data_IF_731494172019
#
_entry.id   IF_731494172019
#
_cell.length_a   1.000
_cell.length_b   1.000
_cell.length_c   1.000
_cell.angle_alpha   90.00
_cell.angle_beta   90.00
_cell.angle_gamma   90.00
#
_symmetry.space_group_name_H-M   'P 1'
#
loop_
_entity.id
_entity.type
_entity.pdbx_description
1 polymer ?
#
# COMPACT_ATOMS: atom_id res chain seq x y z
N UNK A 1 19.06 -4.76 -30.24
CA UNK A 1 18.24 -4.12 -30.52
C UNK A 1 18.03 -2.56 -30.26
N UNK A 2 17.07 -2.32 -30.14
CA UNK A 2 16.47 -0.48 -29.51
C UNK A 2 14.92 -1.03 -29.31
N UNK A 3 14.32 -0.06 -28.11
CA UNK A 3 13.49 -0.58 -27.42
C UNK A 3 12.29 -0.46 -28.53
N UNK A 4 12.20 0.05 -29.47
CA UNK A 4 11.33 0.04 -30.73
C UNK A 4 11.05 -1.54 -31.26
N UNK A 5 12.56 -2.19 -31.45
CA UNK A 5 12.84 -3.01 -32.22
C UNK A 5 12.29 -4.37 -31.12
N UNK A 6 12.72 -4.32 -30.04
CA UNK A 6 12.19 -5.12 -29.40
C UNK A 6 10.86 -5.38 -29.09
N UNK A 7 9.87 -4.51 -29.02
CA UNK A 7 8.40 -4.01 -29.21
C UNK A 7 8.04 -5.02 -29.96
N UNK A 8 8.91 -5.02 -31.13
CA UNK A 8 8.08 -5.24 -32.42
C UNK A 8 8.17 -6.45 -32.55
N UNK A 9 9.22 -7.20 -32.18
CA UNK A 9 10.48 -8.86 -32.08
C UNK A 9 8.85 -9.52 -31.14
N UNK A 10 8.62 -9.09 -29.88
CA UNK A 10 7.96 -9.51 -28.98
C UNK A 10 6.42 -9.58 -29.85
N UNK A 11 5.74 -8.78 -30.54
CA UNK A 11 4.58 -8.53 -31.27
C UNK A 11 4.45 -9.56 -32.28
N UNK A 12 5.69 -9.96 -33.07
CA UNK A 12 6.05 -10.99 -33.51
C UNK A 12 5.37 -11.94 -33.49
N UNK A 13 6.45 -12.35 -32.26
CA UNK A 13 6.76 -13.64 -31.69
C UNK A 13 5.18 -14.29 -30.92
N UNK A 14 4.58 -13.04 -30.43
CA UNK A 14 2.74 -13.23 -29.69
C UNK A 14 2.01 -13.27 -31.21
N UNK A 15 2.38 -13.17 -32.09
CA UNK A 15 1.05 -13.39 -33.19
C UNK A 15 1.35 -14.52 -34.02
N UNK A 16 2.96 -15.31 -33.95
CA UNK A 16 3.25 -15.92 -34.50
C UNK A 16 3.15 -17.57 -33.32
N UNK A 17 3.04 -17.14 -32.32
CA UNK A 17 2.99 -18.05 -31.42
C UNK A 17 1.52 -18.59 -30.66
N UNK A 18 0.97 -17.37 -30.67
CA UNK A 18 -0.52 -17.23 -30.37
C UNK A 18 -1.24 -16.47 -31.20
N UNK A 19 -2.23 -17.28 -31.79
CA UNK A 19 -3.09 -16.46 -32.92
C UNK A 19 -4.20 -15.26 -31.85
N UNK A 20 -4.04 -14.29 -33.01
CA UNK A 20 -4.29 -13.03 -32.15
C UNK A 20 -6.47 -13.10 -31.91
N UNK A 21 -7.17 -14.05 -32.21
CA UNK A 21 -7.99 -14.38 -32.59
C UNK A 21 -8.74 -14.14 -30.52
N UNK A 22 -7.49 -14.63 -30.05
CA UNK A 22 -7.74 -14.18 -29.24
C UNK A 22 -7.84 -13.32 -28.31
N UNK A 23 -9.27 -12.72 -27.87
CA UNK A 23 -9.16 -10.92 -27.35
C UNK A 23 -7.87 -10.90 -26.09
N UNK A 24 -7.77 -11.87 -25.39
CA UNK A 24 -7.14 -11.21 -24.16
C UNK A 24 -5.40 -11.17 -24.72
N UNK A 25 -4.79 -12.21 -25.92
CA UNK A 25 -3.70 -12.29 -26.45
C UNK A 25 -3.64 -11.14 -27.05
N UNK A 26 -4.43 -10.26 -27.57
CA UNK A 26 -4.51 -9.29 -28.65
C UNK A 26 -4.33 -8.38 -27.63
N UNK A 27 -5.37 -7.53 -26.36
CA UNK A 27 -4.98 -6.93 -25.72
C UNK A 27 -3.87 -6.62 -24.74
N UNK A 28 -3.04 -8.04 -24.48
CA UNK A 28 -1.79 -8.45 -23.87
C UNK A 28 -0.75 -7.50 -24.88
N UNK A 29 -0.38 -8.03 -26.18
CA UNK A 29 0.09 -7.57 -27.39
C UNK A 29 0.14 -5.72 -27.19
N UNK A 30 -1.37 -5.81 -27.55
CA UNK A 30 -1.52 -4.40 -27.27
C UNK A 30 -0.92 -3.29 -26.09
N UNK A 31 -0.75 -4.13 -24.86
CA UNK A 31 -0.50 -3.28 -23.68
C UNK A 31 1.32 -3.41 -23.92
N UNK A 32 2.47 -4.03 -24.77
CA UNK A 32 3.61 -3.50 -24.95
C UNK A 32 3.57 -2.24 -25.82
N UNK A 33 3.43 -1.73 -26.49
CA UNK A 33 3.22 -0.45 -26.76
C UNK A 33 2.57 0.51 -26.09
N UNK A 34 2.28 -0.14 -24.84
CA UNK A 34 1.57 1.01 -24.13
C UNK A 34 2.60 1.14 -22.34
N UNK A 35 3.92 2.09 -22.44
CA UNK A 35 4.60 2.11 -21.89
C UNK A 35 4.04 2.44 -20.26
N UNK A 36 4.25 1.92 -18.90
CA UNK A 36 4.17 2.84 -18.00
C UNK A 36 4.28 4.18 -17.96
N UNK A 37 5.07 4.63 -17.86
CA UNK A 37 5.42 5.98 -18.28
C UNK A 37 4.80 6.81 -19.33
N UNK A 38 3.88 6.25 -20.00
CA UNK A 38 3.20 7.10 -21.02
C UNK A 38 3.89 7.43 -22.50
N UNK A 39 5.06 7.26 -22.38
CA UNK A 39 5.88 7.15 -23.57
C UNK A 39 6.19 6.04 -24.62
N UNK A 40 6.35 6.39 -25.92
CA UNK A 40 6.57 5.44 -26.82
C UNK A 40 7.81 4.27 -26.81
N UNK A 41 8.34 3.52 -26.99
CA UNK A 41 9.38 2.84 -27.47
C UNK A 41 10.67 3.42 -28.08
N UNK A 42 11.45 3.88 -27.44
CA UNK A 42 12.65 4.71 -28.29
C UNK A 42 13.24 3.58 -29.60
N UNK A 43 13.49 4.86 -30.14
CA UNK A 43 14.29 4.54 -31.22
C UNK A 43 15.81 4.77 -31.62
N UNK A 44 16.34 3.98 -32.27
CA UNK A 44 17.39 4.16 -32.48
C UNK A 44 17.57 4.41 -34.24
N UNK A 45 17.91 5.44 -34.74
CA UNK A 45 17.21 5.61 -36.07
C UNK A 45 18.76 5.06 -36.83
N UNK A 46 19.92 4.87 -36.18
CA UNK A 46 21.18 4.77 -36.61
C UNK A 46 21.03 2.97 -37.28
N UNK A 47 20.37 2.10 -36.08
CA UNK A 47 20.25 0.79 -35.93
C UNK A 47 19.21 0.30 -36.90
N UNK A 48 18.64 1.02 -38.11
CA UNK A 48 17.57 0.16 -39.01
C UNK A 48 18.53 0.85 -40.18
N UNK A 49 18.16 -0.32 -41.21
CA UNK A 49 18.71 -0.17 -42.44
C UNK A 49 17.99 1.47 -43.31
N UNK A 50 16.85 1.67 -42.83
CA UNK A 50 15.73 3.16 -43.41
C UNK A 50 15.46 3.78 -42.12
N UNK A 51 16.23 4.76 -42.25
CA UNK A 51 16.24 5.68 -40.78
C UNK A 51 14.68 6.14 -41.14
N UNK A 52 14.18 6.61 -42.20
CA UNK A 52 13.01 7.29 -42.62
C UNK A 52 11.70 6.52 -42.11
N UNK A 53 12.05 5.07 -42.65
CA UNK A 53 11.12 4.07 -42.20
C UNK A 53 11.27 4.03 -40.58
N UNK A 54 12.25 4.30 -39.99
CA UNK A 54 12.30 3.76 -38.56
C UNK A 54 11.48 5.15 -38.07
N UNK A 55 11.79 6.19 -38.27
CA UNK A 55 11.35 7.58 -37.77
C UNK A 55 9.46 7.28 -38.03
N UNK A 56 9.21 7.15 -39.25
CA UNK A 56 7.66 7.00 -39.45
C UNK A 56 6.77 5.82 -38.63
N UNK A 57 7.56 4.87 -38.23
CA UNK A 57 7.11 3.98 -37.41
C UNK A 57 7.20 4.20 -35.75
N UNK A 58 8.31 4.24 -35.53
CA UNK A 58 8.30 5.22 -34.39
C UNK A 58 7.16 5.99 -33.97
N UNK A 59 6.66 6.99 -35.08
CA UNK A 59 5.60 8.20 -34.88
C UNK A 59 4.18 7.83 -34.90
N UNK A 60 4.35 6.39 -35.23
CA UNK A 60 2.88 5.88 -35.59
C UNK A 60 2.67 5.16 -33.94
N UNK A 61 3.36 4.38 -33.40
CA UNK A 61 3.26 3.83 -31.98
C UNK A 61 3.64 4.44 -31.16
N UNK A 62 3.91 5.70 -31.12
CA UNK A 62 3.73 7.05 -30.48
C UNK A 62 2.58 7.46 -30.11
N UNK A 63 1.56 7.57 -30.93
CA UNK A 63 0.36 8.14 -31.64
C UNK A 63 -0.42 7.31 -30.98
N UNK A 64 -0.03 6.05 -30.96
CA UNK A 64 -0.72 4.76 -30.52
C UNK A 64 -0.70 4.38 -29.63
N UNK A 65 0.27 4.45 -29.36
CA UNK A 65 0.70 3.94 -27.41
C UNK A 65 0.73 4.97 -26.57
N UNK A 66 0.80 6.20 -26.76
CA UNK A 66 0.51 7.20 -26.14
C UNK A 66 -0.43 7.11 -24.98
N UNK A 67 -0.26 8.35 -23.97
CA UNK A 67 -1.39 8.32 -22.33
C UNK A 67 -2.83 7.88 -23.06
N UNK A 68 -2.68 8.92 -23.79
CA UNK A 68 -4.07 9.81 -24.85
C UNK A 68 -4.06 9.33 -26.29
N UNK A 69 -3.89 7.87 -26.41
CA UNK A 69 -3.41 6.83 -27.31
C UNK A 69 -4.45 6.20 -27.64
N UNK A 70 -4.98 5.67 -28.63
CA UNK A 70 -6.21 4.95 -29.08
C UNK A 70 -5.91 3.16 -28.10
N UNK A 71 -4.42 2.69 -28.53
CA UNK A 71 -3.95 1.27 -27.45
C UNK A 71 -4.30 1.71 -26.19
N UNK A 72 -3.61 2.52 -25.20
CA UNK A 72 -3.87 3.10 -23.92
C UNK A 72 -5.55 2.97 -23.19
N UNK A 73 -6.01 3.59 -24.47
CA UNK A 73 -7.74 3.75 -23.83
C UNK A 73 -8.25 2.28 -23.98
N UNK A 74 -8.40 1.74 -25.06
CA UNK A 74 -8.79 -0.21 -25.22
C UNK A 74 -7.82 -0.95 -23.49
N UNK A 75 -6.47 -0.71 -24.12
CA UNK A 75 -6.35 -1.66 -22.90
C UNK A 75 -6.40 -1.02 -21.32
N UNK A 76 -6.84 0.03 -20.91
CA UNK A 76 -7.51 0.86 -19.51
C UNK A 76 -8.66 0.34 -19.71
N UNK A 77 -9.47 0.20 -20.55
CA UNK A 77 -10.52 -0.37 -20.30
C UNK A 77 -10.85 -1.70 -20.29
N UNK A 78 -9.94 -2.41 -21.00
CA UNK A 78 -10.05 -4.26 -20.79
C UNK A 78 -9.34 -4.01 -19.06
N UNK A 79 -8.42 -3.72 -18.86
CA UNK A 79 -7.88 -3.44 -17.80
C UNK A 79 -8.51 -3.78 -16.55
N UNK A 80 -9.68 -2.80 -16.59
CA UNK A 80 -10.67 -2.13 -15.99
C UNK A 80 -11.51 -2.83 -15.55
N UNK A 81 -12.37 -3.92 -16.90
CA UNK A 81 -13.42 -5.35 -16.85
C UNK A 81 -12.48 -6.12 -16.12
N UNK A 82 -11.65 -6.46 -16.31
CA UNK A 82 -10.71 -7.52 -16.00
C UNK A 82 -10.08 -7.22 -14.14
N UNK A 83 -9.68 -6.09 -13.97
CA UNK A 83 -9.29 -5.98 -12.32
C UNK A 83 -10.93 -5.72 -11.51
N UNK A 84 -12.21 -5.41 -11.90
CA UNK A 84 -13.21 -5.67 -11.23
C UNK A 84 -13.42 -7.43 -11.09
N UNK A 85 -13.57 -8.35 -11.87
CA UNK A 85 -13.29 -9.54 -11.73
C UNK A 85 -12.54 -10.12 -11.04
N UNK A 86 -11.24 -9.60 -10.93
CA UNK A 86 -9.89 -10.32 -10.52
C UNK A 86 -9.80 -9.89 -8.64
N UNK A 87 -10.59 -8.85 -8.63
CA UNK A 87 -10.42 -7.84 -7.37
C UNK A 87 -11.42 -8.81 -6.39
N UNK A 88 -12.55 -9.12 -7.12
CA UNK A 88 -13.61 -10.03 -6.46
C UNK A 88 -12.93 -10.91 -6.18
N UNK A 89 -12.50 -11.79 -6.51
CA UNK A 89 -11.89 -13.43 -6.55
C UNK A 89 -10.60 -13.71 -5.48
N UNK A 90 -10.21 -12.24 -5.77
CA UNK A 90 -9.02 -12.09 -4.88
C UNK A 90 -9.10 -11.74 -3.89
N UNK A 91 -10.18 -10.90 -3.46
CA UNK A 91 -10.69 -10.23 -1.93
C UNK A 91 -11.33 -12.26 -1.15
N UNK A 92 -11.75 -12.49 -1.82
CA UNK A 92 -12.67 -13.70 -1.60
C UNK A 92 -11.71 -15.41 -1.30
N UNK A 93 -10.75 -14.95 -1.79
CA UNK A 93 -9.50 -15.98 -1.94
C UNK A 93 -8.74 -15.34 -0.77
N UNK A 94 -8.86 -14.25 -0.42
CA UNK A 94 -7.53 -13.72 0.81
C UNK A 94 -8.60 -14.19 2.30
N UNK A 95 -9.85 -14.07 1.97
CA UNK A 95 -10.79 -13.66 3.14
C UNK A 95 -11.07 -15.39 3.85
N UNK A 96 -11.39 -16.36 2.44
CA UNK A 96 -11.21 -17.67 2.73
C UNK A 96 -10.02 -18.31 3.48
N UNK A 97 -8.78 -17.99 3.07
CA UNK A 97 -7.66 -18.40 3.48
C UNK A 97 -7.32 -17.85 4.75
N UNK A 98 -7.69 -16.30 5.16
CA UNK A 98 -7.15 -16.02 6.27
C UNK A 98 -8.37 -16.32 7.10
N UNK A 99 -9.30 -17.15 6.98
CA UNK A 99 -10.39 -18.10 7.85
C UNK A 99 -9.67 -19.56 8.19
N UNK A 100 -8.85 -19.65 7.07
CA UNK A 100 -8.67 -21.32 7.35
C UNK A 100 -7.49 -21.26 8.25
N UNK A 101 -6.71 -20.38 8.30
CA UNK A 101 -5.61 -20.00 8.88
C UNK A 101 -6.08 -19.86 10.46
N UNK A 102 -7.42 -19.28 10.67
CA UNK A 102 -7.39 -18.73 12.18
C UNK A 102 -8.12 -20.21 12.45
N UNK A 103 -8.54 -21.15 11.88
CA UNK A 103 -9.27 -22.34 12.04
C UNK A 103 -8.33 -23.56 12.09
N UNK A 104 -7.56 -23.30 11.30
CA UNK A 104 -6.42 -24.67 11.80
C UNK A 104 -5.09 -24.19 12.82
N UNK A 105 -5.32 -22.50 13.76
CA UNK A 105 -4.48 -22.40 14.47
C UNK A 105 -2.84 -21.68 13.95
N UNK A 106 -2.62 -21.75 12.54
CA UNK A 106 -1.69 -21.56 12.11
C UNK A 106 -1.84 -20.04 11.58
N UNK A 107 -1.31 -19.23 12.47
CA UNK A 107 -1.14 -17.74 12.31
C UNK A 107 -0.24 -17.42 12.41
N UNK A 108 0.32 -16.41 11.01
CA UNK A 108 1.35 -15.71 10.73
C UNK A 108 1.98 -14.37 11.60
N UNK A 109 3.08 -14.02 11.81
CA UNK A 109 3.31 -12.77 12.47
C UNK A 109 2.36 -11.16 12.02
N UNK A 110 1.45 -11.67 10.36
CA UNK A 110 1.08 -10.44 10.59
C UNK A 110 -0.83 -11.06 11.47
N UNK A 111 -0.73 -12.17 10.95
CA UNK A 111 -2.00 -12.51 11.57
C UNK A 111 -2.20 -11.78 13.10
N UNK A 112 -1.61 -12.09 13.82
CA UNK A 112 -1.05 -11.69 15.31
C UNK A 112 -1.41 -10.56 15.48
N UNK A 113 -0.96 -9.68 14.31
CA UNK A 113 -0.78 -8.02 14.35
C UNK A 113 -1.90 -7.97 14.22
N UNK A 114 -2.81 -8.30 13.15
CA UNK A 114 -4.25 -7.90 12.59
C UNK A 114 -5.26 -8.18 13.70
N UNK A 115 -4.86 -9.23 14.35
CA UNK A 115 -6.11 -9.92 15.39
C UNK A 115 -6.07 -8.96 16.67
N UNK A 116 -4.70 -8.86 17.04
CA UNK A 116 -4.33 -7.95 18.27
C UNK A 116 -5.01 -6.52 17.90
N UNK A 117 -4.66 -6.06 16.86
CA UNK A 117 -5.65 -4.39 16.76
C UNK A 117 -7.16 -4.77 16.53
N UNK A 118 -7.64 -5.35 15.93
CA UNK A 118 -8.66 -6.13 15.63
C UNK A 118 -9.71 -5.88 17.13
N UNK A 119 -8.97 -6.98 17.73
CA UNK A 119 -9.55 -7.18 19.39
C UNK A 119 -9.31 -5.67 20.58
N UNK A 120 -8.13 -4.90 19.98
CA UNK A 120 -8.65 -3.65 20.96
C UNK A 120 -9.24 -3.02 19.87
N UNK A 121 -9.20 -2.90 18.86
CA UNK A 121 -10.51 -1.84 18.31
C UNK A 121 -12.09 -1.83 18.84
N UNK A 122 -12.25 -3.38 18.60
CA UNK A 122 -13.60 -3.80 18.85
C UNK A 122 -13.95 -3.97 19.94
N UNK A 123 -13.12 -4.41 20.77
CA UNK A 123 -13.62 -4.53 21.89
C UNK A 123 -13.42 -4.27 23.29
N UNK A 124 -14.47 -2.63 23.67
CA UNK A 124 -13.65 -1.94 24.90
C UNK A 124 -13.36 -2.98 25.68
N UNK A 125 -13.75 -3.70 26.18
CA UNK A 125 -13.21 -4.24 27.71
C UNK A 125 -11.82 -4.96 27.99
N UNK A 126 -11.11 -5.34 26.50
CA UNK A 126 -9.94 -6.01 26.46
C UNK A 126 -9.37 -4.85 26.12
N UNK A 127 -9.52 -3.33 25.70
CA UNK A 127 -8.81 -2.65 25.67
C UNK A 127 -8.50 -1.76 26.57
N UNK A 128 -9.83 -1.59 27.81
CA UNK A 128 -9.60 -1.48 28.84
C UNK A 128 -8.62 -2.41 29.97
N UNK A 129 -9.05 -3.61 29.55
CA UNK A 129 -8.16 -4.32 30.81
C UNK A 129 -6.33 -4.28 30.30
N UNK A 130 -6.22 -4.77 29.26
CA UNK A 130 -4.44 -4.16 28.49
C UNK A 130 -4.15 -3.05 29.22
N UNK A 131 -4.78 -2.03 29.01
CA UNK A 131 -4.49 -0.44 29.14
C UNK A 131 -4.38 -0.15 30.55
N UNK A 132 -5.26 -1.45 31.81
CA UNK A 132 -4.74 -1.13 32.91
C UNK A 132 -3.81 -1.66 33.36
N UNK A 133 -3.49 -3.29 32.49
CA UNK A 133 -2.19 -3.83 32.66
C UNK A 133 -0.90 -3.28 32.24
N UNK A 134 -0.89 -2.95 31.22
CA UNK A 134 0.14 -2.01 30.62
C UNK A 134 0.31 -0.34 30.83
N UNK A 135 0.22 -0.04 31.83
CA UNK A 135 0.27 1.43 32.25
C UNK A 135 0.99 2.37 31.55
N UNK A 136 2.14 1.39 31.30
CA UNK A 136 3.33 2.78 30.51
C UNK A 136 3.94 1.57 29.48
N UNK A 137 4.10 2.11 28.02
CA UNK A 137 4.18 1.99 27.07
C UNK A 137 5.41 2.68 26.69
N UNK A 138 6.29 1.72 25.84
CA UNK A 138 7.87 2.06 25.85
C UNK A 138 8.48 1.91 24.29
N UNK A 139 8.45 2.35 23.54
CA UNK A 139 8.32 2.13 22.15
C UNK A 139 9.66 2.70 21.57
N UNK A 140 10.55 1.49 21.28
CA UNK A 140 12.24 2.45 20.82
C UNK A 140 11.80 1.62 19.13
N UNK A 141 12.68 2.56 18.22
CA UNK A 141 12.87 2.93 16.88
C UNK A 141 11.43 2.52 16.14
N UNK A 142 10.71 3.30 16.77
CA UNK A 142 9.17 4.12 15.89
C UNK A 142 9.46 4.70 14.71
N UNK A 143 10.69 4.60 14.30
CA UNK A 143 10.91 4.97 12.34
C UNK A 143 10.47 3.82 12.12
N UNK A 144 10.89 2.65 12.47
CA UNK A 144 10.40 1.35 11.85
C UNK A 144 9.08 0.68 11.92
N UNK A 145 8.22 1.66 12.54
CA UNK A 145 6.75 0.79 12.99
C UNK A 145 6.19 0.66 11.70
N UNK A 146 4.91 -0.07 11.14
CA UNK A 146 4.33 -0.16 10.17
C UNK A 146 2.62 0.62 11.38
N UNK A 147 1.84 0.58 10.46
CA UNK A 147 0.66 1.58 10.57
C UNK A 147 -0.10 0.45 11.44
N UNK A 148 -0.29 -0.93 11.87
CA UNK A 148 -1.18 -1.76 12.51
C UNK A 148 -0.11 -2.27 13.84
N UNK A 149 1.15 -2.02 13.70
CA UNK A 149 1.63 -1.82 15.32
C UNK A 149 1.31 -0.12 15.54
N UNK A 150 1.91 0.58 15.05
CA UNK A 150 1.00 2.25 15.45
C UNK A 150 0.04 2.39 16.24
N UNK A 151 -1.22 1.71 15.66
CA UNK A 151 -2.82 1.19 15.63
C UNK A 151 -2.46 1.06 16.95
N UNK A 152 -2.22 -0.55 17.27
CA UNK A 152 -2.16 -1.41 18.70
C UNK A 152 -1.50 -0.48 19.79
N UNK A 153 -0.22 -0.03 19.54
CA UNK A 153 0.49 1.28 20.79
C UNK A 153 -0.43 1.99 21.02
N UNK A 154 -1.08 2.96 20.03
CA UNK A 154 -1.76 3.73 20.65
C UNK A 154 -3.29 3.44 21.08
N UNK A 155 -3.72 2.39 20.70
CA UNK A 155 -5.23 2.03 21.18
C UNK A 155 -4.77 1.45 22.64
N UNK A 156 -3.68 0.59 23.00
CA UNK A 156 -3.42 0.08 24.11
C UNK A 156 -3.16 1.54 24.85
N UNK A 157 -2.60 2.59 24.88
CA UNK A 157 -2.60 3.27 24.89
C UNK A 157 -3.42 4.33 25.87
N UNK A 158 -4.65 4.30 25.22
CA UNK A 158 -5.54 5.28 24.93
C UNK A 158 -6.80 4.27 25.95
N UNK A 159 -7.86 5.08 26.03
CA UNK A 159 -9.29 4.67 27.01
C UNK A 159 -9.94 4.27 26.00
N UNK A 160 -10.79 3.49 25.35
CA UNK A 160 -12.28 3.65 24.72
C UNK A 160 -13.24 4.83 24.62
N UNK A 161 -13.52 4.64 23.49
CA UNK A 161 -14.59 5.71 23.24
C UNK A 161 -15.74 5.21 24.50
N UNK A 162 -15.97 6.26 25.34
CA UNK A 162 -17.87 7.04 26.22
C UNK A 162 -18.61 6.58 25.63
N UNK A 163 -19.75 6.27 25.57
CA UNK A 163 -20.97 5.71 24.78
C UNK A 163 -21.89 6.86 24.46
N UNK A 164 -21.42 7.81 25.20
CA UNK A 164 -21.69 9.57 24.68
C UNK A 164 -21.03 10.18 23.15
N UNK A 165 -19.49 9.17 22.75
CA UNK A 165 -18.75 10.14 22.11
C UNK A 165 -18.82 9.15 20.56
N UNK A 166 -19.38 8.32 19.95
CA UNK A 166 -19.58 7.64 18.80
C UNK A 166 -20.60 7.95 17.88
N UNK A 167 -21.19 9.09 18.27
CA UNK A 167 -22.70 9.44 17.31
C UNK A 167 -22.11 10.01 15.96
N UNK A 168 -21.15 10.93 15.79
CA UNK A 168 -20.50 11.35 15.18
C UNK A 168 -19.44 10.82 13.88
N UNK A 169 -19.22 9.67 14.19
CA UNK A 169 -18.33 9.13 12.99
C UNK A 169 -19.16 8.31 11.82
N UNK A 170 -19.34 9.43 10.97
CA UNK A 170 -19.91 8.86 9.42
C UNK A 170 -19.00 7.70 8.56
N UNK A 171 -18.93 6.40 9.19
CA UNK A 171 -18.81 5.64 8.59
C UNK A 171 -18.77 5.42 7.11
N UNK A 172 -17.68 5.57 6.49
CA UNK A 172 -17.24 5.60 5.11
C UNK A 172 -17.81 3.47 4.55
N UNK A 173 -18.71 3.82 3.78
CA UNK A 173 -19.09 1.66 3.30
C UNK A 173 -18.97 1.56 2.46
N UNK A 174 -17.65 0.68 2.43
CA UNK A 174 -17.31 -0.33 1.35
C UNK A 174 -18.12 -1.62 2.12
N UNK A 175 -18.72 -2.08 0.76
CA UNK A 175 -19.84 -3.30 1.58
C UNK A 175 -19.09 -4.79 1.68
N UNK A 176 -19.32 -4.82 3.12
CA UNK A 176 -19.52 -5.91 3.57
C UNK A 176 -19.74 -6.32 5.25
N UNK A 177 -21.03 -6.45 5.84
CA UNK A 177 -21.05 -6.68 7.32
C UNK A 177 -21.08 -6.23 8.01
N UNK A 178 -22.42 -5.50 8.68
CA UNK A 178 -22.14 -4.81 10.03
C UNK A 178 -20.89 -5.14 10.85
N UNK A 179 -20.66 -4.00 11.64
CA UNK A 179 -19.84 -4.61 13.19
C UNK A 179 -19.51 -2.53 13.47
N UNK A 180 -19.51 -2.86 14.80
CA UNK A 180 -19.14 -1.93 15.69
C UNK A 180 -18.54 -0.52 15.22
N UNK A 181 -18.65 0.83 15.64
CA UNK A 181 -17.91 1.93 16.36
C UNK A 181 -16.38 1.16 15.87
N UNK A 182 -15.93 1.53 14.72
CA UNK A 182 -14.51 1.12 14.42
C UNK A 182 -13.63 2.91 15.03
N UNK A 183 -13.40 2.74 15.69
CA UNK A 183 -12.23 3.11 16.60
C UNK A 183 -11.17 4.30 15.29
N UNK A 184 -11.37 5.31 15.04
CA UNK A 184 -9.90 5.82 13.89
C UNK A 184 -9.13 5.72 15.42
N UNK A 185 -8.23 4.56 15.39
CA UNK A 185 -6.74 5.26 16.22
C UNK A 185 -5.52 6.46 15.60
N UNK A 186 -6.02 6.86 14.53
CA UNK A 186 -5.21 7.67 14.60
C UNK A 186 -6.23 9.15 15.06
N UNK A 187 -7.02 9.06 15.61
CA UNK A 187 -7.60 10.37 16.48
C UNK A 187 -7.49 10.07 18.01
N UNK A 188 -7.35 9.16 18.26
CA UNK A 188 -7.10 8.58 19.90
C UNK A 188 -6.00 9.59 20.64
N UNK A 189 -6.28 9.86 21.71
CA UNK A 189 -5.31 10.46 22.73
C UNK A 189 -4.97 9.66 23.83
N UNK A 190 -3.47 9.25 23.69
CA UNK A 190 -2.61 8.37 25.36
C UNK A 190 -3.59 9.12 26.45
N UNK A 191 -3.33 8.19 27.31
CA UNK A 191 -3.62 8.51 28.58
C UNK A 191 -2.38 9.20 29.22
N UNK A 192 -2.57 10.21 30.28
CA UNK A 192 -1.27 11.03 30.52
C UNK A 192 0.03 10.45 31.32
N UNK A 193 0.97 10.17 30.50
CA UNK A 193 2.02 9.30 31.15
C UNK A 193 1.92 8.07 30.59
N UNK A 194 1.12 7.29 29.91
CA UNK A 194 1.31 6.13 29.20
C UNK A 194 1.84 5.94 28.14
N UNK A 195 2.57 6.37 27.22
CA UNK A 195 3.02 6.26 26.05
C UNK A 195 4.41 7.14 26.14
N UNK A 196 5.52 6.24 25.81
CA UNK A 196 7.14 7.03 25.76
C UNK A 196 7.27 6.24 24.33
N UNK A 197 7.61 7.40 23.41
CA UNK A 197 8.43 6.83 21.74
C UNK A 197 9.93 7.44 21.74
N UNK A 198 10.51 7.06 20.80
CA UNK A 198 11.68 6.69 20.75
C UNK A 198 11.94 6.85 19.28
N UNK A 199 12.80 7.35 18.55
CA UNK A 199 13.34 7.08 16.99
C UNK A 199 13.98 8.28 16.11
N UNK A 200 14.86 7.89 15.28
CA UNK A 200 15.56 8.94 14.22
C UNK A 200 14.67 8.84 13.04
N UNK A 201 14.18 9.68 12.40
CA UNK A 201 13.81 9.80 11.59
C UNK A 201 14.92 9.37 9.89
N UNK A 202 15.81 10.03 10.51
CA UNK A 202 17.05 10.29 9.75
C UNK A 202 17.37 8.52 9.45
N UNK A 203 17.19 7.43 10.01
CA UNK A 203 17.39 5.94 9.86
C UNK A 203 16.64 5.28 9.49
N UNK A 204 15.31 5.41 9.19
CA UNK A 204 14.50 4.91 8.32
C UNK A 204 14.91 4.31 7.37
N UNK A 205 15.73 3.29 7.22
CA UNK A 205 15.73 2.56 6.20
C UNK A 205 14.93 1.09 5.63
N UNK A 206 13.67 0.72 6.39
CA UNK A 206 13.08 0.11 6.32
C UNK A 206 12.02 -0.29 5.77
N UNK A 207 11.55 1.04 4.56
CA UNK A 207 10.76 1.37 4.02
C UNK A 207 10.20 -0.14 3.13
N UNK A 208 11.35 -0.80 3.11
CA UNK A 208 10.55 -1.96 2.18
C UNK A 208 9.72 -3.21 2.84
N UNK A 209 9.62 -2.49 4.05
CA UNK A 209 9.27 -4.08 4.80
C UNK A 209 7.92 -3.21 5.56
N UNK A 210 7.45 -2.12 5.12
CA UNK A 210 6.21 -1.51 5.37
C UNK A 210 6.39 -0.25 6.39
N UNK A 211 7.50 -0.01 6.83
CA UNK A 211 7.91 0.84 7.97
C UNK A 211 7.55 2.14 7.02
N UNK A 212 6.90 3.48 7.73
CA UNK A 212 6.25 4.26 7.12
C UNK A 212 6.96 5.58 7.94
N UNK A 213 7.53 6.23 7.50
CA UNK A 213 7.97 7.65 7.61
C UNK A 213 7.24 8.65 7.75
N UNK A 214 5.96 8.83 6.66
CA UNK A 214 4.96 9.86 6.89
C UNK A 214 4.12 9.42 8.04
N UNK A 215 3.85 8.31 8.26
CA UNK A 215 3.33 7.65 10.17
C UNK A 215 4.39 8.50 11.24
N UNK A 216 5.27 7.61 10.90
CA UNK A 216 6.55 9.01 12.30
C UNK A 216 6.06 10.04 12.51
N UNK A 217 6.46 10.63 10.86
CA UNK A 217 5.94 11.96 11.40
C UNK A 217 4.80 12.46 11.58
N UNK A 218 3.41 11.93 11.28
CA UNK A 218 2.25 12.02 12.07
C UNK A 218 2.42 12.03 13.47
N UNK A 219 2.54 11.21 14.06
CA UNK A 219 2.50 10.09 14.80
C UNK A 219 3.43 11.42 16.06
N UNK A 220 4.41 12.16 15.48
CA UNK A 220 5.54 13.12 15.93
C UNK A 220 4.59 14.65 16.28
N UNK A 221 4.04 14.82 14.96
CA UNK A 221 3.04 16.06 15.15
C UNK A 221 1.53 15.92 16.18
N UNK A 222 1.31 15.04 16.46
CA UNK A 222 0.15 14.54 17.34
C UNK A 222 0.90 14.67 18.78
N UNK A 223 2.31 13.98 18.91
CA UNK A 223 2.48 13.94 20.37
C UNK A 223 2.40 15.73 20.88
N UNK A 224 2.24 16.45 20.36
CA UNK A 224 2.13 18.34 20.26
C UNK A 224 0.97 18.47 21.10
N UNK A 225 -0.31 17.70 20.88
CA UNK A 225 -1.35 17.87 21.62
C UNK A 225 -1.92 17.25 22.73
N UNK A 226 -1.12 16.00 23.35
CA UNK A 226 -0.93 15.49 24.33
C UNK A 226 0.28 15.32 25.07
N UNK A 227 1.35 15.89 24.48
CA UNK A 227 2.54 15.24 25.26
C UNK A 227 3.80 16.48 25.19
N UNK A 228 4.91 16.10 25.02
CA UNK A 228 6.01 16.62 24.60
C UNK A 228 7.28 15.97 23.54
N UNK A 229 7.14 16.74 22.56
CA UNK A 229 8.90 16.20 21.55
C UNK A 229 10.06 16.77 22.37
N UNK A 230 11.05 15.88 22.67
CA UNK A 230 11.91 16.21 22.76
C UNK A 230 13.01 15.75 21.70
N UNK A 231 14.16 16.39 21.57
CA UNK A 231 15.20 16.11 20.58
C UNK A 231 16.29 16.05 20.89
N UNK A 232 17.48 14.97 20.95
CA UNK A 232 18.54 14.79 21.29
C UNK A 232 19.57 14.90 20.23
N UNK A 233 20.53 15.97 20.54
CA UNK A 233 21.30 16.38 19.32
C UNK A 233 22.57 15.73 19.44
N UNK A 234 22.86 15.40 20.95
CA UNK A 234 24.19 15.01 21.40
C UNK A 234 24.60 13.64 20.73
N UNK A 235 26.15 13.46 19.69
CA UNK A 235 26.47 12.45 19.97
C UNK A 235 27.54 11.62 20.63
N UNK A 236 27.27 10.63 21.64
CA UNK A 236 28.34 9.69 22.62
C UNK A 236 29.02 8.48 21.53
N UNK A 237 28.89 8.00 20.60
CA UNK A 237 29.27 6.88 20.16
C UNK A 237 30.38 7.48 18.92
N UNK A 238 30.37 8.59 18.33
CA UNK A 238 31.52 9.20 17.30
C UNK A 238 32.15 9.82 17.68
N UNK A 239 33.53 10.10 17.54
CA UNK A 239 34.33 11.04 17.40
C UNK A 239 34.01 11.98 16.14
N UNK A 240 34.58 13.86 15.92
CA UNK A 240 34.64 14.28 14.94
C UNK A 240 35.12 14.07 13.36
#
# INVERSE_FOLDING_TARGET
>A
WDPLQEAIRKLHYMREVEDWDDPHLSFQALSILCKPDGRAPGVTQKRWKERKEAKNLHDRVEYFGRESGPARELVSLWYQHMYALVLQFVLDARDAFSEYRIQTGKLEFQDLLFLSARLLRSDPKMRRYFGERYRRLLVDEFQDTDPLQAEIVLLLASEPPTESEGKDTEVYRDGEGARSMDVEWRSVEPRPGALFVVGDSKQSIYRFRRADIQLYDFVKERFKDFGSVIQLTANFRSSP
#
